data_IF_405745052575
#
_entry.id   IF_405745052575
#
_cell.length_a   1.000
_cell.length_b   1.000
_cell.length_c   1.000
_cell.angle_alpha   90.00
_cell.angle_beta   90.00
_cell.angle_gamma   90.00
#
_symmetry.space_group_name_H-M   'P 1'
#
loop_
_entity.id
_entity.type
_entity.pdbx_description
1 polymer ?
#
# COMPACT_ATOMS: atom_id res chain seq x y z
N UNK A 1 -35.99 7.20 -12.51
CA UNK A 1 -34.66 7.86 -12.66
C UNK A 1 -34.10 7.77 -11.01
N UNK A 2 -33.60 6.71 -10.68
CA UNK A 2 -32.37 6.78 -9.69
C UNK A 2 -31.51 7.87 -10.00
N UNK A 3 -31.03 8.60 -8.84
CA UNK A 3 -30.09 10.08 -9.19
C UNK A 3 -28.73 9.26 -8.67
N UNK A 4 -28.06 9.17 -10.07
CA UNK A 4 -26.58 8.77 -10.15
C UNK A 4 -25.53 9.57 -9.23
N UNK A 5 -25.98 10.26 -8.06
CA UNK A 5 -24.82 11.46 -7.42
C UNK A 5 -24.19 10.44 -6.73
N UNK A 6 -23.68 9.00 -6.67
CA UNK A 6 -23.14 7.70 -5.79
C UNK A 6 -22.01 7.42 -6.30
N UNK A 7 -21.70 7.78 -7.86
CA UNK A 7 -21.23 6.61 -8.63
C UNK A 7 -19.89 6.75 -9.08
N UNK A 8 -19.35 7.79 -9.05
CA UNK A 8 -17.69 8.34 -9.01
C UNK A 8 -16.92 8.42 -8.17
N UNK A 9 -17.02 8.90 -7.02
CA UNK A 9 -16.04 8.89 -6.36
C UNK A 9 -16.17 7.64 -4.89
N UNK A 10 -17.00 6.98 -5.06
CA UNK A 10 -17.02 5.57 -4.23
C UNK A 10 -16.02 4.72 -5.32
N UNK A 11 -16.57 4.77 -7.01
CA UNK A 11 -15.91 3.56 -7.36
C UNK A 11 -14.26 4.27 -7.52
N UNK A 12 -13.91 5.18 -7.59
CA UNK A 12 -12.61 5.92 -7.97
C UNK A 12 -11.70 5.27 -6.50
N UNK A 13 -12.38 5.39 -5.26
CA UNK A 13 -11.98 4.74 -4.10
C UNK A 13 -11.69 3.60 -4.16
N UNK A 14 -12.60 2.78 -4.66
CA UNK A 14 -12.90 1.52 -4.41
C UNK A 14 -11.60 0.86 -5.70
N UNK A 15 -11.48 1.37 -6.47
CA UNK A 15 -10.23 0.52 -8.17
C UNK A 15 -9.40 1.97 -7.49
N UNK A 16 -8.80 2.43 -6.74
CA UNK A 16 -7.77 3.40 -6.46
C UNK A 16 -7.38 4.56 -8.03
N UNK A 17 -8.34 4.53 -8.54
CA UNK A 17 -8.65 5.55 -10.24
C UNK A 17 -7.87 6.63 -9.85
N UNK A 18 -7.10 7.37 -10.79
CA UNK A 18 -6.10 8.57 -10.00
C UNK A 18 -5.28 8.55 -9.41
N UNK A 19 -4.78 7.52 -8.60
CA UNK A 19 -4.42 7.31 -7.08
C UNK A 19 -2.73 6.72 -7.57
N UNK A 20 -1.59 7.55 -7.58
CA UNK A 20 -0.62 7.23 -8.05
C UNK A 20 0.18 6.11 -6.22
N UNK A 21 0.11 4.85 -6.55
CA UNK A 21 0.48 4.03 -5.95
C UNK A 21 1.56 2.90 -6.11
N UNK A 22 2.17 2.14 -5.05
CA UNK A 22 2.73 0.79 -5.72
C UNK A 22 2.09 -0.64 -4.71
N UNK A 23 2.72 -1.77 -4.98
CA UNK A 23 2.12 -2.59 -4.00
C UNK A 23 3.37 -3.29 -3.54
N UNK A 24 3.59 -4.09 -2.77
CA UNK A 24 4.50 -4.83 -1.95
C UNK A 24 4.39 -6.24 -1.97
N UNK A 25 3.64 -6.56 -3.05
CA UNK A 25 3.56 -7.76 -3.92
C UNK A 25 4.05 -7.62 -5.43
N UNK A 26 4.32 -8.45 -6.52
CA UNK A 26 4.21 -8.66 -7.72
C UNK A 26 2.68 -8.86 -7.68
N UNK A 27 2.46 -9.17 -9.04
CA UNK A 27 1.37 -9.38 -9.89
C UNK A 27 1.43 -9.41 -10.93
N UNK A 28 0.74 -10.70 -11.91
CA UNK A 28 0.55 -10.35 -13.12
C UNK A 28 -1.31 -9.91 -13.44
N UNK A 29 -0.96 -9.25 -14.51
CA UNK A 29 -2.77 -8.57 -15.21
C UNK A 29 -3.06 -8.67 -16.67
N UNK A 30 -4.21 -9.21 -17.08
CA UNK A 30 -4.40 -9.24 -18.10
C UNK A 30 -5.83 -8.81 -18.23
N UNK A 31 -5.87 -8.22 -19.23
CA UNK A 31 -7.31 -7.54 -20.01
C UNK A 31 -8.15 -8.53 -20.51
N UNK A 32 -9.59 -8.91 -20.01
CA UNK A 32 -9.87 -10.35 -19.92
C UNK A 32 -11.38 -9.73 -21.11
N UNK A 33 -12.13 -8.48 -21.09
CA UNK A 33 -12.48 -8.05 -21.86
C UNK A 33 -13.16 -6.52 -21.65
N UNK A 34 -14.17 -5.81 -22.91
CA UNK A 34 -13.96 -4.58 -23.14
C UNK A 34 -12.28 -3.79 -24.02
N UNK A 35 -12.71 -3.00 -24.16
CA UNK A 35 -11.42 -2.01 -24.31
C UNK A 35 -10.19 -1.87 -23.32
N UNK A 36 -10.89 -2.04 -21.87
CA UNK A 36 -9.85 -1.87 -20.90
C UNK A 36 -9.31 -0.97 -20.69
N UNK A 37 -8.74 -0.17 -19.52
CA UNK A 37 -8.16 0.51 -18.59
C UNK A 37 -6.21 1.60 -19.25
N UNK A 38 -6.69 2.11 -19.38
CA UNK A 38 -5.20 3.07 -19.49
C UNK A 38 -5.03 3.01 -18.04
N UNK A 39 -3.49 2.98 -17.99
CA UNK A 39 -2.70 3.35 -16.77
C UNK A 39 -1.45 3.90 -17.66
N UNK A 40 -0.72 4.63 -16.26
CA UNK A 40 0.36 5.52 -16.34
C UNK A 40 1.32 4.37 -15.58
N UNK A 41 2.61 3.93 -15.92
CA UNK A 41 3.82 3.26 -14.96
C UNK A 41 4.76 4.70 -14.58
N UNK A 42 5.19 3.96 -13.39
CA UNK A 42 6.54 4.59 -13.08
C UNK A 42 7.27 4.16 -12.54
N UNK A 43 8.71 4.01 -12.32
CA UNK A 43 9.34 3.27 -11.18
C UNK A 43 10.12 3.97 -10.69
N UNK A 44 10.56 3.08 -9.23
CA UNK A 44 11.05 3.67 -8.27
C UNK A 44 11.76 2.92 -7.58
N UNK A 45 13.15 2.74 -6.41
CA UNK A 45 13.47 1.54 -5.95
C UNK A 45 13.30 1.73 -4.12
N UNK A 46 12.40 0.51 -4.22
CA UNK A 46 12.17 0.87 -2.26
C UNK A 46 13.05 0.38 -1.86
N UNK A 47 14.59 -0.35 -2.24
CA UNK A 47 15.68 -0.21 -1.07
C UNK A 47 15.85 0.70 -1.04
N UNK A 48 15.68 2.17 -1.64
CA UNK A 48 16.85 3.07 -1.46
C UNK A 48 15.92 4.13 -0.45
N UNK A 49 14.72 3.60 -0.24
CA UNK A 49 13.69 4.30 0.77
C UNK A 49 13.73 4.32 2.22
N UNK A 50 13.19 4.56 2.81
CA UNK A 50 13.32 4.74 4.37
C UNK A 50 11.83 4.10 4.43
N UNK A 51 10.82 5.12 4.00
CA UNK A 51 9.41 4.60 3.87
C UNK A 51 8.38 5.63 4.66
N UNK A 52 9.24 6.61 4.86
CA UNK A 52 8.56 7.95 5.57
C UNK A 52 7.90 8.79 4.98
N UNK A 53 6.27 9.71 5.35
CA UNK A 53 5.54 10.41 4.35
C UNK A 53 6.24 11.68 4.66
N UNK A 54 6.46 12.49 3.51
CA UNK A 54 7.18 13.01 3.04
C UNK A 54 8.60 12.84 2.10
N UNK A 55 9.21 11.60 2.44
CA UNK A 55 10.39 11.46 2.18
C UNK A 55 10.47 11.55 0.34
N UNK A 56 11.56 12.38 -0.11
CA UNK A 56 11.68 12.52 -1.50
C UNK A 56 12.25 11.36 -1.83
N UNK A 57 11.92 10.50 -3.38
CA UNK A 57 12.14 9.39 -3.85
C UNK A 57 12.16 9.53 -5.47
N UNK A 58 13.15 8.87 -5.85
CA UNK A 58 13.15 8.99 -7.53
C UNK A 58 12.63 8.33 -7.88
N UNK A 59 11.71 9.21 -8.64
CA UNK A 59 10.56 8.53 -9.80
C UNK A 59 10.82 8.80 -11.20
N UNK A 60 10.69 7.75 -12.66
CA UNK A 60 11.18 7.59 -13.43
C UNK A 60 9.86 7.48 -14.04
N UNK A 61 9.58 8.12 -15.40
CA UNK A 61 8.47 7.86 -16.32
C UNK A 61 8.94 6.05 -16.87
N UNK A 62 7.59 5.26 -16.98
CA UNK A 62 8.50 3.89 -17.66
C UNK A 62 7.61 4.33 -18.81
N UNK A 63 6.30 3.49 -18.78
CA UNK A 63 5.41 3.76 -19.82
C UNK A 63 3.59 4.40 -19.02
N UNK A 64 3.37 4.67 -20.81
CA UNK A 64 1.66 4.92 -20.62
C UNK A 64 0.94 4.14 -21.64
N UNK A 65 -0.14 3.71 -21.29
CA UNK A 65 -0.60 2.62 -22.00
C UNK A 65 -2.11 2.18 -21.24
N UNK A 66 -2.25 0.77 -22.35
CA UNK A 66 -3.91 0.55 -22.34
C UNK A 66 -3.58 -1.22 -21.79
N UNK A 67 -4.42 -1.24 -20.36
CA UNK A 67 -4.19 -2.72 -20.49
C UNK A 67 -5.50 -3.40 -21.34
N UNK A 68 -5.70 -3.70 -22.77
CA UNK A 68 -6.82 -3.84 -23.94
C UNK A 68 -6.71 -5.62 -24.19
N UNK A 69 -7.63 -5.67 -24.17
CA UNK A 69 -8.12 -7.19 -24.10
C UNK A 69 -6.68 -8.04 -24.68
N UNK A 70 -6.72 -8.83 -24.30
CA UNK A 70 -5.49 -9.92 -24.50
C UNK A 70 -3.97 -9.54 -23.38
N UNK A 71 -3.96 -8.48 -23.47
CA UNK A 71 -2.70 -7.57 -22.85
C UNK A 71 -2.09 -8.11 -21.96
N UNK A 72 -0.87 -8.55 -21.50
CA UNK A 72 -0.37 -8.99 -20.14
C UNK A 72 0.21 -7.92 -19.76
N UNK A 73 0.40 -7.49 -18.17
CA UNK A 73 1.54 -6.76 -17.45
C UNK A 73 1.62 -7.60 -16.42
N UNK A 74 2.65 -7.48 -15.47
CA UNK A 74 4.21 -7.91 -14.59
C UNK A 74 4.10 -6.11 -14.10
N UNK A 75 3.65 -6.42 -12.74
CA UNK A 75 4.17 -5.03 -11.96
C UNK A 75 4.76 -6.03 -10.62
N UNK A 76 6.21 -5.39 -10.23
CA UNK A 76 6.96 -5.63 -9.74
C UNK A 76 6.85 -5.00 -8.16
N UNK A 77 6.77 -5.70 -7.20
CA UNK A 77 6.78 -5.18 -5.63
C UNK A 77 7.62 -4.56 -5.39
N UNK A 78 6.97 -2.92 -4.95
CA UNK A 78 8.28 -2.00 -4.56
C UNK A 78 9.00 -1.30 -5.55
N UNK A 79 9.05 -1.66 -6.63
CA UNK A 79 9.12 -0.80 -8.09
C UNK A 79 8.36 -0.61 -8.52
N UNK A 80 7.44 -0.78 -9.02
CA UNK A 80 6.62 0.02 -10.78
C UNK A 80 5.05 1.35 -8.99
N UNK A 81 5.20 1.60 -9.76
CA UNK A 81 4.12 2.78 -9.34
C UNK A 81 3.29 2.78 -10.84
N UNK A 82 1.67 2.64 -10.15
CA UNK A 82 0.77 2.56 -11.13
C UNK A 82 0.06 3.77 -10.72
N UNK A 83 -0.56 4.28 -12.36
CA UNK A 83 -2.11 5.35 -12.16
C UNK A 83 -3.18 4.84 -13.17
N UNK A 84 -4.00 4.26 -12.48
CA UNK A 84 -5.29 4.12 -13.10
C UNK A 84 -6.35 4.35 -13.71
N UNK A 85 -6.97 4.73 -14.53
CA UNK A 85 -7.93 5.84 -15.21
C UNK A 85 -9.04 4.54 -15.48
N UNK A 86 -10.23 5.11 -15.25
CA UNK A 86 -11.36 4.20 -15.69
C UNK A 86 -11.68 3.92 -17.12
N UNK A 87 -12.10 2.71 -17.32
CA UNK A 87 -12.17 2.26 -19.12
C UNK A 87 -13.42 3.33 -19.73
N UNK A 88 -13.23 3.82 -20.77
CA UNK A 88 -14.45 3.93 -21.39
C UNK A 88 -15.79 3.16 -21.61
N UNK A 89 -15.47 1.67 -21.29
CA UNK A 89 -16.70 0.98 -21.31
C UNK A 89 -16.42 -0.51 -20.34
N UNK A 90 -17.49 -0.57 -20.05
CA UNK A 90 -17.81 -1.97 -18.93
C UNK A 90 -16.40 -2.96 -19.96
N UNK A 91 -15.38 -3.04 -18.53
CA UNK A 91 -13.95 -4.05 -19.26
C UNK A 91 -13.47 -5.02 -17.79
N UNK A 92 -12.96 -5.99 -17.80
CA UNK A 92 -12.80 -6.89 -17.00
C UNK A 92 -11.43 -6.87 -16.97
N UNK A 93 -10.52 -7.04 -16.14
CA UNK A 93 -9.16 -7.29 -16.17
C UNK A 93 -9.03 -8.92 -14.77
N UNK A 94 -8.36 -9.36 -15.14
CA UNK A 94 -8.13 -10.77 -14.20
C UNK A 94 -6.65 -10.37 -13.46
N UNK A 95 -6.51 -10.07 -12.18
CA UNK A 95 -5.32 -10.28 -11.35
C UNK A 95 -4.72 -11.55 -10.87
N UNK A 96 -3.69 -11.68 -11.11
CA UNK A 96 -2.92 -13.22 -10.36
C UNK A 96 -1.93 -12.70 -9.69
N UNK A 97 -2.28 -12.94 -8.40
CA UNK A 97 -1.77 -12.28 -6.86
C UNK A 97 -0.78 -13.78 -6.42
N UNK A 98 0.41 -13.67 -6.34
CA UNK A 98 1.27 -15.02 -5.70
C UNK A 98 1.00 -13.99 -3.90
N UNK A 99 0.54 -14.63 -2.70
CA UNK A 99 0.47 -14.51 -1.93
C UNK A 99 1.79 -15.21 -0.64
N UNK A 100 2.69 -14.69 -0.48
CA UNK A 100 3.08 -15.70 0.24
C UNK A 100 3.20 -14.22 1.78
N UNK A 101 3.03 -15.16 2.56
CA UNK A 101 3.17 -15.18 4.52
C UNK A 101 3.84 -13.73 4.14
N UNK A 102 4.91 -13.40 3.44
CA UNK A 102 5.17 -11.86 3.82
C UNK A 102 5.15 -10.71 3.60
N UNK A 103 4.20 -10.96 2.82
CA UNK A 103 3.70 -9.32 2.07
C UNK A 103 2.65 -8.42 3.27
N UNK A 104 2.27 -9.11 4.25
CA UNK A 104 2.14 -8.16 5.70
C UNK A 104 3.08 -7.30 6.51
N UNK A 105 4.42 -7.69 5.53
CA UNK A 105 5.56 -7.11 6.49
C UNK A 105 6.12 -5.73 5.87
N UNK A 106 5.96 -5.69 4.55
CA UNK A 106 5.79 -4.27 4.26
C UNK A 106 4.72 -2.74 3.65
N UNK A 107 5.02 -1.72 4.20
CA UNK A 107 4.13 -0.99 3.75
C UNK A 107 3.82 -0.75 1.97
N UNK A 108 2.45 -0.14 1.81
CA UNK A 108 2.63 0.08 0.38
C UNK A 108 2.20 1.67 0.83
N UNK A 109 2.70 2.38 -0.30
CA UNK A 109 2.69 3.80 -1.24
C UNK A 109 2.20 4.91 -1.64
N UNK A 110 1.36 5.74 -1.49
CA UNK A 110 0.82 6.77 -2.44
C UNK A 110 1.77 8.08 -2.41
N UNK A 111 2.23 8.09 -3.68
CA UNK A 111 3.17 8.99 -4.22
C UNK A 111 2.60 10.39 -4.88
N UNK A 112 2.88 11.55 -5.03
CA UNK A 112 3.05 12.80 -5.33
C UNK A 112 4.12 12.60 -6.61
N UNK A 113 3.54 12.46 -7.72
CA UNK A 113 4.71 11.81 -9.03
C UNK A 113 5.27 13.24 -9.20
N UNK A 114 4.67 14.98 -9.03
CA UNK A 114 5.08 15.72 -9.57
C UNK A 114 6.38 16.19 -8.58
N UNK A 115 5.71 15.77 -7.06
CA UNK A 115 6.79 16.80 -6.43
C UNK A 115 7.81 15.45 -6.17
N UNK A 116 7.98 14.37 -6.52
CA UNK A 116 8.74 12.88 -6.34
C UNK A 116 8.59 12.44 -4.73
N UNK A 117 7.56 12.39 -4.46
CA UNK A 117 7.52 12.05 -3.06
C UNK A 117 6.51 11.00 -2.12
N UNK A 118 6.98 10.39 -1.31
CA UNK A 118 5.80 9.59 -0.61
C UNK A 118 4.98 10.47 0.11
N UNK A 119 3.25 10.02 -0.29
CA UNK A 119 2.82 11.52 0.77
C UNK A 119 1.34 10.38 1.60
N UNK A 120 1.48 9.44 0.97
CA UNK A 120 0.71 8.60 2.08
C UNK A 120 0.64 6.46 2.19
N UNK A 121 0.45 6.09 3.04
CA UNK A 121 0.22 4.58 3.19
C UNK A 121 -1.03 4.41 2.17
N UNK A 122 -0.77 3.36 1.56
CA UNK A 122 -1.89 2.21 0.59
C UNK A 122 -2.21 1.76 1.67
N UNK A 123 -3.51 1.36 1.53
CA UNK A 123 -4.64 0.02 2.81
C UNK A 123 -3.61 -1.14 2.28
N UNK A 124 -2.87 -1.86 3.53
CA UNK A 124 -2.02 -2.66 3.66
C UNK A 124 -2.87 -3.42 5.06
N UNK A 125 -1.94 -4.17 5.26
CA UNK A 125 -1.89 -5.45 6.62
C UNK A 125 -1.13 -4.32 8.12
N UNK A 126 -0.03 -3.51 7.37
CA UNK A 126 0.67 -2.75 8.50
C UNK A 126 -0.51 -1.83 9.48
N UNK A 127 -1.32 -0.91 8.95
CA UNK A 127 -2.09 0.06 9.86
C UNK A 127 -3.00 -0.39 10.63
N UNK A 128 -3.67 -2.24 10.10
CA UNK A 128 -4.39 -2.71 11.73
C UNK A 128 -3.77 -3.10 12.55
N UNK A 129 -2.30 -3.45 12.24
CA UNK A 129 -1.54 -4.41 13.36
C UNK A 129 -0.94 -3.18 14.12
N UNK A 130 -0.67 -1.82 13.68
CA UNK A 130 -0.32 -0.67 14.22
C UNK A 130 -1.37 -0.36 15.02
N UNK A 131 -2.67 -0.09 14.72
CA UNK A 131 -4.07 -0.29 15.74
C UNK A 131 -3.85 -0.90 16.74
N UNK A 132 -3.87 -2.72 16.31
CA UNK A 132 -3.78 -3.22 17.57
C UNK A 132 -2.92 -3.20 18.42
N UNK A 133 -1.31 -2.91 18.54
CA UNK A 133 -0.33 -2.74 19.37
C UNK A 133 -0.86 -0.83 20.18
N UNK A 134 -1.53 0.28 19.35
CA UNK A 134 -2.27 1.64 20.21
C UNK A 134 -3.07 0.69 21.16
N UNK A 135 -3.83 -0.19 20.85
CA UNK A 135 -4.92 -0.53 21.66
C UNK A 135 -4.17 -1.45 22.98
N UNK A 136 -2.80 -2.19 22.64
CA UNK A 136 -2.02 -2.90 23.97
C UNK A 136 -2.08 -1.44 24.13
N UNK A 137 -0.90 -0.53 24.42
CA UNK A 137 -0.59 0.37 24.86
C UNK A 137 -1.49 0.75 25.52
N UNK A 138 -2.89 0.94 25.55
CA UNK A 138 -3.61 1.79 26.30
C UNK A 138 -4.37 0.84 27.57
N UNK A 139 -4.55 -0.36 26.66
CA UNK A 139 -5.26 -1.30 27.73
C UNK A 139 -4.13 -2.47 28.69
N UNK A 140 -2.86 -2.09 28.22
CA UNK A 140 -1.85 -3.26 28.21
C UNK A 140 -1.18 -3.16 29.78
N UNK A 141 -0.39 -4.31 30.42
CA UNK A 141 0.51 -4.48 31.52
C UNK A 141 1.69 -4.68 31.88
N UNK A 142 2.81 -4.99 32.25
CA UNK A 142 3.91 -5.37 32.24
C UNK A 142 4.23 -6.68 31.42
N UNK A 143 2.85 -7.47 31.21
CA UNK A 143 3.39 -8.66 30.55
C UNK A 143 2.89 -8.34 28.95
N UNK A 144 2.40 -7.34 28.99
CA UNK A 144 2.17 -6.56 27.25
C UNK A 144 2.84 -5.91 26.87
N UNK A 145 4.05 -5.30 27.85
CA UNK A 145 5.31 -4.65 27.18
C UNK A 145 6.24 -5.68 27.24
N UNK A 146 6.36 -6.57 27.70
CA UNK A 146 7.33 -8.09 27.37
C UNK A 146 6.90 -8.60 26.00
N UNK A 147 6.04 -8.63 25.75
CA UNK A 147 5.17 -9.02 24.42
C UNK A 147 5.68 -7.95 23.48
N UNK A 148 5.27 -7.17 23.54
CA UNK A 148 6.12 -5.71 22.15
C UNK A 148 7.43 -5.80 22.13
N UNK A 149 8.01 -6.15 23.13
CA UNK A 149 9.43 -6.08 23.58
C UNK A 149 10.18 -7.34 22.36
N UNK A 150 9.45 -8.82 22.60
CA UNK A 150 9.62 -10.13 21.29
C UNK A 150 9.24 -9.66 20.03
N UNK A 151 8.40 -8.70 19.86
CA UNK A 151 7.88 -7.96 18.75
C UNK A 151 8.25 -7.30 17.90
N UNK A 152 9.29 -5.76 18.90
CA UNK A 152 10.59 -5.16 18.16
C UNK A 152 11.68 -6.10 17.99
N UNK A 153 12.20 -7.21 18.79
CA UNK A 153 12.99 -7.69 18.54
C UNK A 153 13.30 -8.59 16.83
N UNK A 154 11.95 -9.17 16.75
CA UNK A 154 11.81 -10.10 15.74
C UNK A 154 11.09 -9.52 14.07
N UNK A 155 10.25 -9.13 14.66
CA UNK A 155 9.48 -8.22 13.23
C UNK A 155 9.83 -7.57 12.31
N UNK A 156 10.18 -8.14 11.16
CA UNK A 156 10.84 -7.29 9.99
C UNK A 156 9.95 -5.95 9.75
N UNK A 157 9.23 -5.68 9.55
CA UNK A 157 8.30 -4.13 9.38
C UNK A 157 9.03 -3.07 10.28
N UNK A 158 9.65 -2.26 10.08
CA UNK A 158 10.21 -1.14 11.32
C UNK A 158 9.03 -0.32 11.23
N UNK A 159 7.92 0.26 11.08
CA UNK A 159 7.27 1.20 11.25
C UNK A 159 6.28 -0.09 12.53
N UNK A 160 6.25 -1.61 12.48
CA UNK A 160 5.66 -2.31 13.47
C UNK A 160 6.74 -2.08 14.73
N UNK A 161 7.99 -3.01 14.30
CA UNK A 161 8.90 -2.69 15.36
C UNK A 161 8.79 -1.03 16.25
N UNK A 162 9.43 0.36 15.96
CA UNK A 162 8.81 1.42 16.29
C UNK A 162 7.52 1.61 17.00
N UNK A 163 6.84 1.29 16.29
CA UNK A 163 5.67 1.55 17.40
C UNK A 163 5.29 0.46 18.23
N UNK A 164 5.69 -0.71 18.22
CA UNK A 164 6.23 -1.87 19.40
C UNK A 164 6.74 -1.27 20.84
N UNK A 165 8.18 -0.17 20.77
CA UNK A 165 9.06 0.02 21.43
C UNK A 165 8.50 0.84 21.78
N UNK A 166 7.84 2.05 21.07
CA UNK A 166 7.12 3.57 22.18
C UNK A 166 5.52 2.84 22.78
N UNK A 167 5.35 2.17 22.36
CA UNK A 167 3.77 1.34 23.06
C UNK A 167 4.73 1.26 24.39
N UNK A 168 5.23 -0.51 24.56
CA UNK A 168 6.29 -0.57 25.62
C UNK A 168 6.75 0.32 26.67
N UNK A 169 7.27 1.50 26.23
CA UNK A 169 7.98 2.46 27.15
C UNK A 169 6.81 3.30 27.66
N UNK A 170 5.51 3.40 26.82
CA UNK A 170 4.49 3.77 27.57
C UNK A 170 4.22 2.95 28.92
N UNK A 171 4.14 2.02 28.23
CA UNK A 171 3.27 1.26 29.26
C UNK A 171 4.41 1.12 30.43
N UNK A 172 5.88 1.14 30.89
CA UNK A 172 6.73 0.84 31.52
C UNK A 172 6.29 2.31 32.16
N UNK A 173 6.38 3.31 31.71
CA UNK A 173 6.13 4.81 32.38
C UNK A 173 4.95 4.60 33.08
N UNK A 174 4.01 4.02 32.93
CA UNK A 174 2.68 4.12 33.80
C UNK A 174 2.27 3.13 34.94
N UNK A 175 3.88 2.03 34.84
CA UNK A 175 3.17 1.38 36.08
C UNK A 175 4.27 1.28 37.25
N UNK A 176 5.27 2.73 36.73
CA UNK A 176 6.06 3.08 37.90
C UNK A 176 5.53 4.21 38.41
#
# INVERSE_FOLDING_TARGET
MPTDNISWSQEAELYAYGLPHDHNFSFLTVGHFGSGYRTIIYEYDASKVSGEIGEKVDVNFSEDTTLSNGKVMYFRAGKDIHIQFPPEEFSVSLNMIPTPKSLSFRPQYIFDIEAGRIINYAKSQVPQRLGLIALAEQLGDMHTAELLDRIAATHPCRRTVERALLARDRIIARSE
#
